data_IF_219609484646
#
_entry.id   IF_219609484646
#
_cell.length_a   1.000
_cell.length_b   1.000
_cell.length_c   1.000
_cell.angle_alpha   90.00
_cell.angle_beta   90.00
_cell.angle_gamma   90.00
#
_symmetry.space_group_name_H-M   'P 1'
#
loop_
_entity.id
_entity.type
_entity.pdbx_description
1 polymer ?
#
# COMPACT_ATOMS: atom_id res chain seq x y z
N UNK A 1 21.93 10.49 12.29
CA UNK A 1 20.62 11.30 11.39
C UNK A 1 19.56 11.20 12.41
N UNK A 2 18.31 11.70 12.29
CA UNK A 2 17.41 11.39 12.87
C UNK A 2 16.74 10.64 11.58
N UNK A 3 16.14 9.52 11.80
CA UNK A 3 15.74 8.20 10.83
C UNK A 3 13.73 8.78 11.05
N UNK A 4 13.15 9.37 10.31
CA UNK A 4 11.62 9.63 9.67
C UNK A 4 11.29 8.28 8.62
N UNK A 5 10.30 7.93 9.67
CA UNK A 5 9.57 6.80 8.80
C UNK A 5 8.77 7.49 7.48
N UNK A 6 9.23 7.33 6.12
CA UNK A 6 8.83 8.08 4.92
C UNK A 6 7.04 7.84 4.80
N UNK A 7 6.50 8.63 4.23
CA UNK A 7 5.33 9.38 4.17
C UNK A 7 5.17 9.44 2.48
N UNK A 8 4.91 7.97 1.88
CA UNK A 8 4.55 8.09 0.60
C UNK A 8 2.87 9.22 0.27
N UNK A 9 2.80 9.08 -1.05
CA UNK A 9 1.79 8.73 -1.55
C UNK A 9 0.92 8.10 -2.08
N UNK A 10 0.02 6.86 -2.28
CA UNK A 10 -0.06 6.18 -3.25
C UNK A 10 -0.46 6.90 -4.84
N UNK A 11 -0.69 6.47 -5.61
CA UNK A 11 -0.65 7.01 -6.87
C UNK A 11 -2.24 6.60 -7.13
N UNK A 12 -3.16 5.68 -6.67
CA UNK A 12 -4.53 5.73 -6.21
C UNK A 12 -5.26 6.44 -5.79
N UNK A 13 -4.55 7.58 -4.78
CA UNK A 13 -4.98 8.78 -4.29
C UNK A 13 -5.91 9.96 -5.03
N UNK A 14 -4.75 10.33 -6.09
CA UNK A 14 -5.06 11.00 -7.17
C UNK A 14 -6.29 10.48 -8.27
N UNK A 15 -6.82 9.37 -8.16
CA UNK A 15 -7.80 8.51 -9.41
C UNK A 15 -8.78 10.13 -9.46
N UNK A 16 -9.56 9.94 -10.28
CA UNK A 16 -9.00 10.03 -11.63
C UNK A 16 -7.94 10.33 -12.71
N UNK A 17 -6.95 11.35 -11.76
CA UNK A 17 -6.10 11.71 -12.44
C UNK A 17 -5.08 10.56 -12.78
N UNK A 18 -4.23 10.30 -13.90
CA UNK A 18 -3.15 10.04 -14.38
C UNK A 18 -2.16 9.44 -13.61
N UNK A 19 -0.96 8.51 -13.33
CA UNK A 19 0.03 8.47 -12.19
C UNK A 19 0.98 9.56 -12.12
N UNK A 20 1.40 10.51 -13.40
CA UNK A 20 1.98 11.80 -13.32
C UNK A 20 1.42 12.81 -12.55
N UNK A 21 0.24 12.88 -12.24
CA UNK A 21 -0.53 13.74 -11.08
C UNK A 21 0.18 13.50 -9.83
N UNK A 22 0.19 11.82 -9.47
CA UNK A 22 0.53 11.65 -8.31
C UNK A 22 2.09 12.03 -8.04
N UNK A 23 3.15 12.72 -8.71
CA UNK A 23 4.08 12.71 -8.81
C UNK A 23 4.46 14.26 -8.21
N UNK A 24 3.49 15.17 -8.72
CA UNK A 24 3.04 16.62 -9.29
C UNK A 24 2.40 16.98 -7.61
N UNK A 25 1.45 16.21 -7.22
CA UNK A 25 0.84 16.74 -5.89
C UNK A 25 2.03 16.10 -4.73
N UNK A 26 2.43 14.93 -4.90
CA UNK A 26 3.73 14.90 -3.68
C UNK A 26 4.43 15.66 -3.47
N UNK A 27 5.04 15.88 -4.41
CA UNK A 27 5.95 17.02 -4.68
C UNK A 27 5.63 19.15 -4.14
N UNK A 28 4.36 18.88 -4.64
CA UNK A 28 3.74 20.07 -3.94
C UNK A 28 3.32 19.85 -2.60
N UNK A 29 2.49 18.91 -2.25
CA UNK A 29 1.82 18.62 -0.68
C UNK A 29 3.53 18.61 0.11
N UNK A 30 4.55 17.99 -0.47
CA UNK A 30 5.68 17.60 0.32
C UNK A 30 5.55 16.54 0.91
N UNK A 31 5.03 15.00 0.46
CA UNK A 31 5.34 13.83 0.64
C UNK A 31 6.65 13.50 0.29
N UNK A 32 7.53 12.41 1.27
CA UNK A 32 8.68 12.14 0.97
C UNK A 32 8.80 11.07 -0.08
N UNK A 33 7.78 10.86 -0.64
CA UNK A 33 8.03 9.72 -2.08
C UNK A 33 6.71 9.20 -2.44
N UNK A 34 6.19 8.53 -3.46
CA UNK A 34 5.16 8.14 -4.39
C UNK A 34 5.45 6.52 -3.72
N UNK A 35 4.14 5.90 -3.84
CA UNK A 35 3.89 4.19 -4.05
C UNK A 35 3.20 4.06 -5.38
N UNK A 36 3.94 3.50 -6.40
CA UNK A 36 2.93 3.34 -7.79
C UNK A 36 2.20 1.95 -7.87
N UNK A 37 0.92 2.96 -7.41
CA UNK A 37 -0.07 1.20 -8.14
C UNK A 37 0.31 0.93 -9.56
N UNK A 38 0.50 0.15 -9.97
CA UNK A 38 0.36 -0.10 -11.57
C UNK A 38 -0.95 -0.61 -11.98
N UNK A 39 -1.23 -0.07 -12.68
CA UNK A 39 -2.56 0.22 -13.09
C UNK A 39 -2.91 -0.10 -14.51
N UNK A 40 -4.03 0.55 -15.38
CA UNK A 40 -4.41 0.11 -16.60
C UNK A 40 -3.92 1.56 -18.04
N UNK A 41 -3.39 2.87 -16.65
CA UNK A 41 -2.19 3.86 -17.06
C UNK A 41 -0.92 3.51 -17.49
N UNK A 42 -0.46 3.53 -18.79
CA UNK A 42 0.44 3.14 -19.47
C UNK A 42 2.06 3.69 -18.73
N UNK A 43 1.90 4.60 -17.95
CA UNK A 43 2.83 5.78 -17.19
C UNK A 43 3.04 4.13 -15.88
N UNK A 44 2.34 4.03 -15.51
CA UNK A 44 2.54 2.92 -14.31
C UNK A 44 3.04 2.24 -14.54
N UNK A 45 3.07 1.63 -15.62
CA UNK A 45 3.67 0.30 -16.17
C UNK A 45 5.13 0.32 -16.83
N UNK A 46 5.49 1.91 -16.57
CA UNK A 46 7.12 2.02 -17.82
C UNK A 46 7.90 2.40 -16.53
N UNK A 47 9.29 1.73 -16.34
CA UNK A 47 10.45 2.56 -15.38
C UNK A 47 10.56 3.45 -15.71
N UNK A 48 11.21 3.55 -17.23
CA UNK A 48 11.53 4.95 -17.58
C UNK A 48 10.47 6.24 -17.39
N UNK A 49 9.50 6.04 -17.67
CA UNK A 49 8.64 6.81 -17.60
C UNK A 49 8.05 7.37 -16.01
N UNK A 50 8.20 6.62 -15.34
CA UNK A 50 8.07 7.03 -14.06
C UNK A 50 9.45 7.29 -13.39
N UNK A 51 10.45 6.94 -13.62
CA UNK A 51 12.16 7.32 -13.29
C UNK A 51 11.85 8.94 -13.79
N UNK A 52 11.55 9.19 -14.78
CA UNK A 52 11.72 10.34 -15.36
C UNK A 52 10.64 11.70 -14.54
N UNK A 53 9.76 11.05 -13.94
CA UNK A 53 8.89 11.84 -13.34
C UNK A 53 9.32 12.04 -11.71
N UNK A 54 9.85 10.80 -11.42
CA UNK A 54 11.05 11.16 -10.01
C UNK A 54 11.76 11.81 -10.21
N UNK A 55 12.39 12.20 -11.19
CA UNK A 55 13.49 12.73 -11.36
C UNK A 55 13.61 14.60 -11.29
N UNK A 56 12.35 14.65 -12.71
CA UNK A 56 11.46 15.97 -12.35
C UNK A 56 10.86 16.59 -11.64
N UNK A 57 10.29 15.61 -10.70
CA UNK A 57 9.86 16.28 -10.03
C UNK A 57 10.68 16.77 -8.34
N UNK A 58 12.00 15.47 -8.25
CA UNK A 58 12.48 15.21 -6.84
C UNK A 58 11.64 14.53 -5.80
N UNK A 59 11.15 13.41 -6.36
CA UNK A 59 9.73 12.63 -5.59
C UNK A 59 10.33 11.47 -6.07
N UNK A 60 10.89 10.63 -5.07
CA UNK A 60 11.48 9.33 -5.24
C UNK A 60 9.99 8.07 -5.41
N UNK A 61 10.05 6.72 -6.14
CA UNK A 61 9.26 5.73 -5.62
C UNK A 61 9.87 5.07 -4.69
N UNK A 62 8.99 4.81 -3.71
CA UNK A 62 9.53 3.89 -2.91
C UNK A 62 8.85 2.45 -2.55
N UNK A 63 7.53 2.83 -3.02
CA UNK A 63 6.72 1.16 -3.02
C UNK A 63 6.41 1.14 -4.56
N UNK A 64 5.75 0.24 -4.64
CA UNK A 64 5.15 -0.65 -5.93
C UNK A 64 4.37 -1.51 -5.55
N UNK A 65 3.02 -0.93 -5.90
CA UNK A 65 1.74 -1.60 -5.77
C UNK A 65 1.45 -2.82 -6.74
N UNK A 66 1.92 -4.05 -6.92
CA UNK A 66 1.67 -5.03 -7.78
C UNK A 66 0.32 -4.91 -8.56
N UNK A 67 -0.19 -4.99 -9.68
CA UNK A 67 -1.66 -5.14 -10.67
C UNK A 67 -2.38 -6.85 -9.89
N UNK A 68 -2.58 -6.45 -9.28
CA UNK A 68 -3.31 -7.97 -8.39
C UNK A 68 -5.14 -7.53 -8.19
N UNK A 69 -5.30 -6.29 -8.84
CA UNK A 69 -7.04 -5.90 -8.73
C UNK A 69 -7.72 -7.13 -10.14
N UNK A 70 -9.11 -6.80 -9.82
CA UNK A 70 -9.59 -7.52 -10.94
C UNK A 70 -9.48 -6.85 -12.26
N UNK A 71 -9.43 -5.89 -12.56
CA UNK A 71 -9.40 -4.82 -13.68
C UNK A 71 -7.59 -5.17 -14.25
N UNK A 72 -6.94 -5.31 -13.50
CA UNK A 72 -5.67 -5.24 -13.70
C UNK A 72 -4.58 -6.86 -14.29
N UNK A 73 -5.71 -7.52 -13.69
CA UNK A 73 -5.38 -8.99 -14.26
C UNK A 73 -4.50 -9.35 -15.71
N UNK A 74 -4.98 -8.11 -16.27
CA UNK A 74 -4.05 -8.26 -18.10
C UNK A 74 -3.03 -7.40 -18.28
N UNK A 75 -2.92 -6.23 -17.08
CA UNK A 75 -1.61 -5.43 -17.70
C UNK A 75 -0.33 -6.81 -17.37
N UNK A 76 0.47 -6.10 -17.59
CA UNK A 76 1.60 -6.53 -19.25
C UNK A 76 1.95 -8.56 -19.06
N UNK A 77 1.13 -8.71 -18.23
CA UNK A 77 0.51 -10.21 -18.30
C UNK A 77 -0.63 -10.98 -18.22
N UNK A 78 -1.58 -12.10 -18.47
CA UNK A 78 -1.87 -12.74 -17.95
C UNK A 78 -1.80 -14.00 -16.54
N UNK A 79 -0.77 -14.48 -16.67
CA UNK A 79 0.22 -15.28 -15.79
C UNK A 79 0.70 -14.19 -14.41
N UNK A 80 -0.07 -14.09 -13.42
CA UNK A 80 0.21 -13.56 -11.93
C UNK A 80 1.60 -13.61 -12.06
N UNK A 81 2.09 -15.15 -12.14
CA UNK A 81 3.79 -14.99 -11.72
C UNK A 81 4.49 -13.97 -12.34
N UNK A 82 4.06 -13.97 -13.80
CA UNK A 82 5.25 -13.09 -14.83
C UNK A 82 4.78 -11.81 -14.17
N UNK A 83 3.13 -11.10 -13.84
CA UNK A 83 3.37 -9.81 -13.68
C UNK A 83 3.75 -9.45 -11.99
N UNK A 84 3.81 -10.65 -11.10
CA UNK A 84 4.68 -10.18 -9.84
C UNK A 84 6.19 -9.69 -10.29
N UNK A 85 6.61 -10.79 -11.21
CA UNK A 85 8.32 -10.74 -11.64
C UNK A 85 8.54 -9.32 -12.06
N UNK A 86 7.28 -8.32 -13.00
CA UNK A 86 7.57 -7.25 -13.50
C UNK A 86 7.21 -6.13 -12.77
N UNK A 87 6.62 -6.71 -11.48
CA UNK A 87 6.53 -5.46 -10.30
C UNK A 87 7.97 -5.39 -9.84
N UNK A 88 8.48 -6.71 -9.60
CA UNK A 88 9.40 -6.59 -8.44
C UNK A 88 10.58 -6.31 -9.80
N UNK A 89 10.93 -6.34 -10.88
CA UNK A 89 12.01 -5.71 -11.69
C UNK A 89 11.56 -3.96 -12.00
N UNK A 90 10.33 -3.82 -11.84
CA UNK A 90 10.07 -2.33 -11.88
C UNK A 90 10.84 -1.64 -10.70
N UNK A 91 10.31 -2.09 -9.45
CA UNK A 91 10.73 -1.75 -7.91
C UNK A 91 12.42 -1.77 -8.40
N UNK A 92 12.94 -2.71 -8.23
CA UNK A 92 14.62 -2.69 -8.52
C UNK A 92 14.99 -1.52 -9.34
N UNK A 93 14.39 -1.36 -10.91
CA UNK A 93 14.90 -0.23 -11.56
C UNK A 93 14.65 0.98 -10.95
N UNK A 94 13.57 1.08 -9.99
CA UNK A 94 13.08 2.68 -9.49
C UNK A 94 13.67 3.19 -8.00
N UNK A 95 14.23 1.68 -7.78
CA UNK A 95 15.03 1.71 -6.21
C UNK A 95 13.99 1.50 -5.26
N UNK A 96 12.98 1.10 -5.54
CA UNK A 96 11.47 0.73 -4.43
C UNK A 96 11.62 -0.74 -3.62
N UNK A 97 11.88 -0.39 -1.73
CA UNK A 97 12.66 -1.53 -1.68
C UNK A 97 11.17 -2.49 -1.10
N UNK A 98 9.73 -2.26 -1.81
CA UNK A 98 8.67 -2.80 -0.86
C UNK A 98 7.65 -2.95 -2.30
N UNK A 99 7.53 -4.05 -2.59
CA UNK A 99 6.20 -4.23 -3.57
C UNK A 99 5.22 -4.88 -2.78
N UNK A 100 4.35 -4.57 -2.99
CA UNK A 100 2.84 -5.12 -2.14
C UNK A 100 2.01 -5.19 -3.24
N UNK A 101 1.55 -6.54 -2.25
CA UNK A 101 0.83 -7.87 -2.89
C UNK A 101 -0.27 -8.25 -2.53
N UNK A 102 -1.44 -8.47 -3.10
CA UNK A 102 -2.97 -8.98 -2.49
C UNK A 102 -2.27 -10.41 -2.74
N UNK A 103 -3.27 -11.40 -2.05
CA UNK A 103 -3.40 -12.51 -1.79
C UNK A 103 -4.13 -12.84 -3.02
N UNK A 104 -3.87 -14.07 -4.12
CA UNK A 104 -4.89 -14.68 -4.84
C UNK A 104 -6.56 -14.60 -4.62
N UNK A 105 -7.02 -14.55 -5.64
CA UNK A 105 -8.16 -14.84 -5.55
C UNK A 105 -8.68 -15.91 -5.72
N UNK A 106 -10.09 -16.92 -5.14
CA UNK A 106 -10.30 -18.08 -4.85
C UNK A 106 -10.46 -19.00 -6.26
N UNK A 107 -10.30 -18.10 -7.68
CA UNK A 107 -11.04 -18.82 -8.79
C UNK A 107 -9.73 -18.96 -9.50
N UNK A 108 -8.51 -18.36 -8.67
CA UNK A 108 -7.01 -18.62 -9.46
C UNK A 108 -6.69 -19.85 -9.03
N UNK A 109 -7.05 -21.01 -8.79
CA UNK A 109 -6.72 -21.98 -8.32
C UNK A 109 -5.61 -22.58 -8.17
N UNK A 110 -4.54 -22.70 -9.61
CA UNK A 110 -2.94 -23.19 -8.95
C UNK A 110 -2.36 -22.11 -8.39
N UNK A 111 -2.63 -20.54 -9.13
CA UNK A 111 -1.69 -18.95 -8.35
C UNK A 111 -2.05 -19.81 -6.64
N UNK A 112 -3.32 -19.57 -6.21
CA UNK A 112 -3.67 -19.51 -5.14
C UNK A 112 -3.11 -20.85 -4.08
N UNK A 113 -3.17 -22.24 -4.93
CA UNK A 113 -2.20 -23.86 -4.26
C UNK A 113 -1.05 -23.46 -3.77
N UNK A 114 -0.22 -22.92 -5.03
CA UNK A 114 1.47 -22.22 -5.06
C UNK A 114 2.11 -21.17 -4.56
N UNK A 115 1.20 -20.22 -4.17
CA UNK A 115 1.34 -18.92 -3.70
C UNK A 115 2.66 -19.06 -2.85
N UNK A 116 2.44 -19.32 -1.51
CA UNK A 116 3.79 -19.04 -0.84
C UNK A 116 5.16 -19.67 -1.80
N UNK A 117 5.25 -20.64 -1.75
CA UNK A 117 6.37 -21.32 -2.79
C UNK A 117 6.73 -20.25 -4.03
N UNK A 118 5.81 -19.89 -4.66
CA UNK A 118 6.64 -19.19 -6.02
C UNK A 118 6.39 -17.85 -5.49
N UNK A 119 5.88 -16.79 -4.12
CA UNK A 119 6.83 -15.97 -3.57
C UNK A 119 8.17 -16.15 -3.11
N UNK A 120 7.89 -17.00 -2.86
CA UNK A 120 10.09 -17.57 -2.06
C UNK A 120 10.51 -17.92 -3.46
N UNK A 121 10.47 -18.07 -4.24
CA UNK A 121 11.22 -18.11 -5.75
C UNK A 121 10.94 -16.74 -6.28
N UNK A 122 9.97 -16.10 -6.42
CA UNK A 122 10.00 -14.53 -6.74
C UNK A 122 11.33 -13.85 -5.32
N UNK A 123 11.09 -14.38 -4.25
CA UNK A 123 11.90 -13.45 -3.60
C UNK A 123 13.56 -13.74 -4.01
N UNK A 124 14.03 -15.24 -4.23
CA UNK A 124 14.82 -15.52 -3.90
C UNK A 124 15.86 -14.91 -5.57
N UNK A 125 14.88 -14.62 -6.21
CA UNK A 125 15.30 -13.73 -7.23
C UNK A 125 15.61 -12.32 -6.88
N UNK A 126 15.05 -11.37 -6.50
CA UNK A 126 14.96 -10.36 -6.09
C UNK A 126 14.96 -9.79 -4.56
N UNK A 127 15.82 -10.90 -4.48
CA UNK A 127 16.86 -10.53 -2.38
C UNK A 127 16.65 -9.67 -1.99
N UNK A 128 16.69 -8.40 -2.57
CA UNK A 128 16.66 -6.78 -1.90
C UNK A 128 15.12 -6.05 -2.18
N UNK A 129 13.94 -7.19 -2.59
CA UNK A 129 12.94 -6.58 -2.59
C UNK A 129 11.66 -7.17 -1.84
N UNK A 130 11.04 -6.56 -0.91
CA UNK A 130 10.16 -6.96 0.08
C UNK A 130 8.90 -7.02 -0.28
N UNK A 131 8.54 -8.64 -0.55
CA UNK A 131 7.03 -8.53 -0.89
C UNK A 131 6.13 -8.57 -0.10
N UNK A 132 5.27 -7.79 0.41
CA UNK A 132 4.66 -7.32 1.89
C UNK A 132 3.13 -7.36 1.13
N UNK A 133 2.54 -8.65 1.98
CA UNK A 133 1.08 -9.62 1.48
C UNK A 133 0.35 -8.77 2.61
N UNK A 134 -0.46 -8.09 1.82
CA UNK A 134 -1.95 -7.13 2.17
C UNK A 134 -2.84 -8.15 2.96
N UNK A 135 -3.58 -7.45 4.18
CA UNK A 135 -4.61 -7.83 4.56
C UNK A 135 -6.37 -7.25 3.40
N UNK A 136 -6.86 -8.02 3.38
CA UNK A 136 -7.91 -7.93 2.71
C UNK A 136 -9.29 -7.94 3.67
N UNK A 137 -10.39 -7.89 2.60
CA UNK A 137 -11.51 -8.14 3.72
C UNK A 137 -12.71 -8.91 3.30
N UNK A 138 -13.53 -9.07 3.88
CA UNK A 138 -14.82 -9.89 3.26
C UNK A 138 -15.97 -9.27 2.36
N UNK A 139 -16.07 -9.34 1.28
CA UNK A 139 -17.31 -9.04 0.40
C UNK A 139 -18.34 -8.87 0.79
N UNK A 140 -19.88 -7.76 0.95
CA UNK A 140 -21.03 -8.49 0.91
C UNK A 140 -21.31 -8.63 -0.48
N UNK A 141 -21.63 -9.82 -0.66
CA UNK A 141 -22.55 -10.47 -2.04
C UNK A 141 -23.95 -10.98 -1.65
N UNK A 142 -25.24 -10.16 -2.61
CA UNK A 142 -26.32 -10.81 -1.89
C UNK A 142 -26.35 -10.94 -0.26
N UNK A 143 -26.44 -10.18 0.24
CA UNK A 143 -26.60 -10.30 2.08
C UNK A 143 -25.95 -11.02 2.68
N UNK A 144 -24.77 -11.84 1.93
CA UNK A 144 -23.87 -12.74 2.45
C UNK A 144 -22.29 -12.09 2.61
N UNK A 145 -21.34 -12.57 3.65
CA UNK A 145 -19.97 -12.16 3.41
C UNK A 145 -19.42 -13.68 2.72
N UNK A 146 -18.65 -12.85 1.68
CA UNK A 146 -17.95 -14.01 0.79
C UNK A 146 -16.14 -13.77 0.77
N UNK A 147 -15.73 -14.20 1.22
CA UNK A 147 -13.98 -14.14 0.61
C UNK A 147 -13.80 -14.48 -0.23
N UNK A 148 -13.12 -13.17 -0.98
CA UNK A 148 -12.77 -14.14 -2.55
C UNK A 148 -10.98 -14.06 -2.55
N UNK A 149 -10.36 -14.54 -1.37
CA UNK A 149 -8.73 -14.53 -1.46
C UNK A 149 -9.15 -15.61 -0.43
N UNK A 150 -7.25 -16.22 -1.14
CA UNK A 150 -7.02 -17.52 -0.17
C UNK A 150 -5.44 -17.09 -0.11
N UNK A 151 -5.41 -17.93 1.23
CA UNK A 151 -6.02 -18.81 1.69
C UNK A 151 -6.85 -18.82 2.65
N UNK A 152 -6.89 -16.87 2.69
CA UNK A 152 -8.18 -15.87 3.46
C UNK A 152 -7.49 -14.21 3.08
N UNK A 153 -8.69 -13.19 3.95
CA UNK A 153 -8.35 -12.16 3.86
C UNK A 153 -6.80 -11.51 5.02
N UNK A 154 -6.95 -12.38 5.94
CA UNK A 154 -6.25 -12.33 7.17
C UNK A 154 -4.51 -13.07 6.81
N UNK A 155 -3.69 -12.30 5.93
CA UNK A 155 -2.46 -13.19 5.88
C UNK A 155 -1.61 -13.49 6.97
N UNK A 156 -1.52 -12.95 8.06
CA UNK A 156 -1.23 -13.46 9.40
C UNK A 156 -1.08 -14.53 9.66
N UNK A 157 -2.19 -15.29 8.97
CA UNK A 157 -2.85 -16.88 9.55
C UNK A 157 -1.90 -17.68 8.31
N UNK A 158 -1.07 -17.10 7.16
CA UNK A 158 0.11 -17.98 6.20
C UNK A 158 1.51 -17.78 6.85
N UNK A 159 1.35 -16.98 7.54
CA UNK A 159 3.08 -16.82 8.18
C UNK A 159 4.20 -16.16 6.76
N UNK A 160 3.80 -15.53 6.36
CA UNK A 160 4.54 -14.26 4.88
C UNK A 160 6.07 -13.91 5.95
N UNK A 161 6.65 -13.63 4.93
CA UNK A 161 8.09 -12.85 5.67
C UNK A 161 7.91 -11.36 5.10
N UNK A 162 6.68 -10.64 4.68
CA UNK A 162 6.57 -9.49 4.87
C UNK A 162 4.86 -9.12 4.89
N UNK A 163 4.85 -8.02 5.52
CA UNK A 163 3.11 -7.61 5.54
C UNK A 163 2.99 -6.18 4.99
N UNK A 164 1.93 -5.63 4.76
CA UNK A 164 1.37 -4.94 4.28
C UNK A 164 0.39 -4.71 5.13
N UNK A 165 -0.17 -3.42 6.42
CA UNK A 165 -1.34 -3.34 7.03
C UNK A 165 -1.94 -2.34 6.20
N UNK A 166 -3.17 -2.31 5.99
CA UNK A 166 -4.51 -1.89 5.29
C UNK A 166 -5.60 -1.39 6.23
N UNK A 167 -5.06 -0.38 7.07
CA UNK A 167 -6.79 0.16 7.77
C UNK A 167 -8.08 0.65 7.56
N UNK A 168 -8.07 0.75 6.23
CA UNK A 168 -9.75 0.56 5.18
C UNK A 168 -10.11 -0.65 5.63
N UNK A 169 -9.21 -1.91 4.88
CA UNK A 169 -9.44 -2.70 4.60
C UNK A 169 -9.50 -3.54 6.19
N UNK A 170 -8.95 -3.07 7.56
CA UNK A 170 -9.42 -3.57 8.53
C UNK A 170 -10.81 -2.97 9.54
N UNK A 171 -11.09 -2.34 8.48
CA UNK A 171 -12.55 -1.27 8.93
C UNK A 171 -13.76 -1.93 8.63
N UNK A 172 -13.41 -2.23 6.73
CA UNK A 172 -14.11 -2.54 5.89
C UNK A 172 -14.14 -4.62 6.16
N UNK A 173 -13.23 -4.90 7.03
CA UNK A 173 -13.35 -6.47 7.93
C UNK A 173 -14.12 -5.94 9.02
N UNK A 174 -14.01 -5.20 9.79
CA UNK A 174 -14.56 -4.81 11.28
C UNK A 174 -13.68 -6.00 12.10
N UNK A 175 -12.21 -5.39 11.91
CA UNK A 175 -11.32 -6.38 12.91
C UNK A 175 -9.93 -4.84 13.29
N UNK A 176 -9.74 -5.47 14.16
CA UNK A 176 -9.09 -4.65 15.05
C UNK A 176 -7.35 -4.63 14.40
N UNK A 177 -7.16 -3.60 13.82
CA UNK A 177 -6.09 -2.87 13.07
C UNK A 177 -4.67 -2.96 14.04
N UNK A 178 -4.81 -2.68 15.42
CA UNK A 178 -4.02 -2.53 16.66
C UNK A 178 -3.32 -4.10 16.80
N UNK A 179 -3.94 -5.26 16.63
CA UNK A 179 -4.21 -6.51 17.10
C UNK A 179 -3.45 -7.09 16.00
N UNK A 180 -4.09 -6.45 14.38
CA UNK A 180 -3.19 -7.12 13.15
C UNK A 180 -1.81 -6.79 13.09
N UNK A 181 -1.47 -5.45 13.26
CA UNK A 181 -0.15 -4.78 13.26
C UNK A 181 0.69 -5.63 14.77
N UNK A 182 0.07 -6.16 15.28
CA UNK A 182 0.80 -7.04 16.88
C UNK A 182 0.93 -7.89 15.77
N UNK A 183 0.18 -8.72 15.97
CA UNK A 183 0.66 -10.35 14.76
C UNK A 183 1.23 -10.07 14.05
N UNK A 184 1.30 -9.18 13.01
CA UNK A 184 2.37 -9.21 12.06
C UNK A 184 4.05 -8.51 12.33
N UNK A 185 4.33 -7.80 13.63
CA UNK A 185 5.15 -7.67 14.54
C UNK A 185 6.21 -7.11 13.58
N UNK A 186 7.37 -7.57 13.58
CA UNK A 186 8.86 -7.15 12.98
C UNK A 186 8.38 -7.65 11.52
N UNK A 187 7.81 -8.64 10.95
CA UNK A 187 7.17 -8.73 9.60
C UNK A 187 6.30 -7.71 8.96
N UNK A 188 5.69 -6.45 9.56
CA UNK A 188 4.84 -5.64 9.02
C UNK A 188 6.31 -4.81 8.42
N UNK A 189 5.99 -4.41 6.83
CA UNK A 189 7.01 -3.50 6.54
C UNK A 189 6.55 -2.43 5.67
N UNK A 190 5.26 -2.63 5.46
CA UNK A 190 4.50 -1.49 4.98
C UNK A 190 3.16 -0.45 5.17
N UNK A 191 2.27 -0.08 5.47
CA UNK A 191 1.28 0.23 5.82
C UNK A 191 0.23 1.19 5.12
N UNK A 192 -0.58 1.06 4.16
CA UNK A 192 -1.94 2.09 3.78
C UNK A 192 -2.37 2.54 4.63
N UNK A 193 -2.46 4.01 4.76
CA UNK A 193 -2.73 4.63 5.98
C UNK A 193 -4.30 5.55 5.09
N UNK A 194 -6.03 4.77 5.19
CA UNK A 194 -6.75 5.60 5.19
C UNK A 194 -7.78 5.06 6.25
N UNK A 195 -8.63 5.74 6.43
CA UNK A 195 -9.89 5.26 6.98
C UNK A 195 -10.91 4.51 6.84
N UNK A 196 -11.84 3.96 7.82
CA UNK A 196 -13.20 3.74 7.35
C UNK A 196 -14.04 3.73 8.12
N UNK A 197 -15.55 3.79 8.11
CA UNK A 197 -16.57 3.63 8.96
C UNK A 197 -16.97 2.51 9.90
N UNK A 198 -16.39 1.05 9.15
CA UNK A 198 -16.85 -0.43 9.84
C UNK A 198 -18.20 -0.51 9.00
N UNK A 199 -18.92 -0.12 8.18
CA UNK A 199 -19.62 -0.46 7.43
C UNK A 199 -19.69 -1.54 6.53
N UNK A 200 -18.37 -2.23 6.68
CA UNK A 200 -18.30 -3.55 5.53
C UNK A 200 -18.34 -3.24 3.58
N UNK A 201 -17.35 -1.75 4.13
CA UNK A 201 -17.34 -1.22 2.65
C UNK A 201 -15.67 -0.32 2.50
N UNK A 202 -15.04 -0.99 1.89
CA UNK A 202 -13.47 -0.33 1.69
C UNK A 202 -13.66 1.30 0.95
N UNK A 203 -13.93 2.07 2.07
CA UNK A 203 -14.01 4.03 2.10
C UNK A 203 -12.68 4.27 2.01
N UNK A 204 -11.33 4.62 2.34
CA UNK A 204 -10.57 4.76 2.00
C UNK A 204 -10.57 6.13 2.49
N UNK A 205 -10.90 6.58 4.05
CA UNK A 205 -11.10 7.86 4.26
C UNK A 205 -9.91 8.54 4.42
N UNK A 206 -10.37 9.67 4.71
CA UNK A 206 -8.84 10.58 5.06
C UNK A 206 -8.70 10.57 6.38
N UNK A 207 -7.89 9.75 6.83
CA UNK A 207 -7.19 9.66 8.82
C UNK A 207 -7.66 10.43 9.34
N UNK A 208 -8.79 9.74 10.42
CA UNK A 208 -9.65 10.64 11.48
C UNK A 208 -10.96 10.74 11.03
N UNK A 209 -10.73 11.09 9.97
CA UNK A 209 -13.03 10.51 9.65
C UNK A 209 -13.59 9.49 9.56
N UNK A 210 -13.22 8.41 10.07
CA UNK A 210 -13.79 6.83 10.13
C UNK A 210 -13.45 7.13 11.80
N UNK A 211 -13.23 5.35 11.91
CA UNK A 211 -13.39 4.98 13.06
C UNK A 211 -11.98 3.89 13.61
N UNK A 212 -11.26 3.87 12.34
CA UNK A 212 -9.71 3.50 12.93
C UNK A 212 -8.78 3.91 13.61
N UNK A 213 -7.95 3.27 14.75
CA UNK A 213 -7.14 3.93 15.78
C UNK A 213 -5.98 4.05 14.97
N UNK A 214 -6.09 4.81 13.28
CA UNK A 214 -4.97 5.21 12.61
C UNK A 214 -4.06 6.19 13.67
N UNK A 215 -4.40 6.96 14.67
CA UNK A 215 -3.13 7.72 15.28
C UNK A 215 -2.64 6.97 16.21
N UNK A 216 -3.44 5.97 16.92
CA UNK A 216 -2.17 5.35 18.19
C UNK A 216 -1.76 4.71 17.26
N UNK A 217 -1.90 3.61 16.42
CA UNK A 217 -1.36 2.54 15.04
C UNK A 217 0.24 3.76 14.91
N UNK A 218 0.19 4.75 14.53
CA UNK A 218 1.14 5.17 13.60
C UNK A 218 1.80 5.37 15.12
N UNK A 219 1.63 6.06 16.09
CA UNK A 219 2.30 6.65 17.47
C UNK A 219 3.10 5.03 18.02
N UNK A 220 1.96 3.95 18.03
CA UNK A 220 2.65 2.89 18.41
C UNK A 220 3.97 2.26 17.76
N UNK A 221 3.78 2.93 15.73
CA UNK A 221 4.78 1.96 15.08
C UNK A 221 5.98 3.19 15.38
N UNK A 222 6.02 4.36 15.46
CA UNK A 222 7.05 4.98 16.24
C UNK A 222 7.57 4.60 17.17
N UNK A 223 7.13 4.63 18.46
CA UNK A 223 7.63 3.80 19.56
C UNK A 223 8.40 2.75 19.07
N UNK A 224 7.94 1.67 18.47
CA UNK A 224 8.80 0.22 18.00
C UNK A 224 9.76 0.63 17.55
N UNK A 225 9.85 1.50 16.86
CA UNK A 225 10.98 2.22 15.92
C UNK A 225 11.17 1.46 14.72
N UNK A 226 9.93 1.20 14.10
CA UNK A 226 9.10 0.63 12.46
C UNK A 226 10.03 1.41 11.39
N UNK A 227 10.75 0.69 10.58
CA UNK A 227 11.70 0.76 9.36
C UNK A 227 11.14 0.68 8.20
N UNK A 228 9.58 0.35 8.32
CA UNK A 228 9.00 0.37 7.20
C UNK A 228 8.82 1.86 6.41
N UNK A 229 7.57 1.61 5.54
CA UNK A 229 7.07 3.36 5.06
C UNK A 229 5.36 2.97 5.31
N UNK A 230 4.54 4.21 5.23
CA UNK A 230 3.28 4.81 5.06
C UNK A 230 2.92 5.15 3.86
N UNK A 231 1.88 4.50 3.12
CA UNK A 231 1.68 5.16 2.23
C UNK A 231 0.06 5.83 2.29
N UNK A 232 -0.02 7.13 2.28
CA UNK A 232 -1.13 7.87 2.21
C UNK A 232 -1.97 6.81 0.69
N UNK A 233 -3.19 6.32 1.63
CA UNK A 233 -4.36 5.53 0.95
C UNK A 233 -5.21 6.13 0.74
N UNK A 234 -5.97 7.64 0.45
CA UNK A 234 -7.36 7.97 0.48
C UNK A 234 -8.51 8.41 -0.70
N UNK A 235 -9.19 8.02 -0.52
CA UNK A 235 -9.98 8.39 -2.10
C UNK A 235 -10.98 9.11 -1.93
N UNK A 236 -10.22 10.13 -3.19
CA UNK A 236 -10.36 11.37 -3.40
C UNK A 236 -11.13 11.57 -4.57
N UNK A 237 -11.60 10.42 -5.57
CA UNK A 237 -12.41 10.76 -6.65
C UNK A 237 -13.47 11.57 -6.44
N UNK A 238 -14.23 11.54 -5.54
CA UNK A 238 -15.37 12.41 -5.04
C UNK A 238 -14.99 13.93 -4.69
N UNK A 239 -14.00 14.29 -4.60
CA UNK A 239 -13.35 15.93 -4.53
C UNK A 239 -14.15 16.60 -5.46
N UNK A 240 -15.21 17.86 -5.43
CA UNK A 240 -15.53 18.64 -5.69
C UNK A 240 -14.33 19.41 -6.95
N UNK A 241 -13.67 19.25 -6.30
CA UNK A 241 -12.08 20.03 -7.53
C UNK A 241 -10.78 19.82 -7.10
N UNK A 242 -9.87 19.77 -7.64
CA UNK A 242 -8.39 19.72 -7.33
C UNK A 242 -7.79 20.02 -6.27
N UNK A 243 -8.30 21.25 -5.84
CA UNK A 243 -8.08 21.81 -4.57
C UNK A 243 -8.40 21.04 -3.28
N UNK A 244 -9.46 20.68 -3.47
CA UNK A 244 -10.25 19.60 -2.72
C UNK A 244 -9.53 18.72 -2.55
N UNK A 245 -9.24 17.73 -3.63
CA UNK A 245 -7.93 16.70 -3.33
C UNK A 245 -6.79 17.26 -3.02
N UNK A 246 -6.22 18.09 -3.21
CA UNK A 246 -5.20 18.50 -2.83
C UNK A 246 -5.00 18.88 -1.07
N UNK A 247 -6.43 19.43 -0.51
CA UNK A 247 -6.08 19.60 0.82
C UNK A 247 -6.91 18.32 1.58
N UNK A 248 -7.08 17.61 0.97
CA UNK A 248 -7.43 16.23 1.86
C UNK A 248 -5.78 15.26 1.71
N UNK A 249 -5.59 15.42 0.95
CA UNK A 249 -4.10 15.13 0.89
C UNK A 249 -2.92 15.74 1.93
N UNK A 250 -3.47 16.58 1.91
CA UNK A 250 -2.28 17.49 2.58
C UNK A 250 -3.01 17.38 4.21
N UNK A 251 -4.06 16.75 4.16
CA UNK A 251 -4.68 16.51 5.89
C UNK A 251 -4.39 15.21 6.60
N UNK A 252 -4.18 14.47 5.40
CA UNK A 252 -3.44 13.43 5.39
C UNK A 252 -2.08 13.08 5.56
N UNK A 253 -1.11 14.02 5.09
CA UNK A 253 -0.07 14.01 5.68
C UNK A 253 0.60 14.50 6.62
N UNK A 254 -0.63 15.73 6.79
CA UNK A 254 -0.20 16.70 8.61
C UNK A 254 -0.65 15.39 9.45
N UNK A 255 -1.33 14.38 9.31
CA UNK A 255 -2.02 13.35 10.38
C UNK A 255 -1.37 12.62 10.39
N UNK A 256 -0.77 12.03 9.48
CA UNK A 256 0.48 10.86 9.43
C UNK A 256 1.76 11.54 10.26
N UNK A 257 2.31 12.55 9.94
CA UNK A 257 3.55 13.29 10.77
C UNK A 257 3.18 13.96 11.54
N UNK A 258 2.55 13.97 12.60
CA UNK A 258 1.87 14.69 14.06
C UNK A 258 1.98 13.32 14.81
N UNK A 259 1.67 11.63 13.86
CA UNK A 259 1.78 10.79 14.68
C UNK A 259 3.17 9.95 14.30
N UNK A 260 3.95 10.17 13.37
CA UNK A 260 5.00 9.55 13.04
C UNK A 260 6.37 10.80 13.50
N UNK A 261 6.35 11.18 14.60
CA UNK A 261 7.23 11.89 15.06
C UNK A 261 8.90 11.33 14.36
N UNK A 262 9.60 12.20 14.08
CA UNK A 262 11.41 11.58 13.95
C UNK A 262 11.85 11.46 15.13
N UNK A 263 12.10 10.03 14.80
CA UNK A 263 12.84 9.39 16.23
C UNK A 263 14.49 10.10 16.74
N UNK A 264 14.51 10.61 17.82
CA UNK A 264 15.67 10.96 17.99
C UNK A 264 16.64 9.60 18.21
N UNK A 265 17.80 10.12 17.64
CA UNK A 265 19.07 8.96 17.32
C UNK A 265 19.29 9.07 18.97
N UNK A 266 19.68 8.43 20.04
CA UNK A 266 19.91 8.07 21.36
C UNK A 266 21.30 7.85 20.79
N UNK A 267 22.41 8.74 20.87
CA UNK A 267 24.16 8.13 21.10
C UNK A 267 24.05 6.76 21.49
N UNK A 268 24.75 6.03 21.23
CA UNK A 268 25.24 4.56 21.54
C UNK A 268 26.35 5.27 22.43
#
# INVERSE_FOLDING_TARGET
MSTRVPVLLSSSSVFPEPTAAAFEMAATVGYDGVEVMVWTDAVSQDAGALKGLADHYGVPVLSVHAPCLLVTQRVWSPDPWERLAKAAQLAETLGAPTVVVHPPFTWQRDYARNFRQGLDDVQRRHPEIRFAIENMYPVKMAGRNFVPYAPGWDPTLAGYDAYTLDLSHCAAARTDSLAMADKMGAHLAHVHLGDGTGEGRDEHLVPGRGTQPCAELLSSLAGRGFTGSVAVEVATRKAASRAVREADLREALDFARRHLPAQAVTPA
#
